data_IF_935627113496
#
_entry.id   IF_935627113496
#
_cell.length_a   1.000
_cell.length_b   1.000
_cell.length_c   1.000
_cell.angle_alpha   90.00
_cell.angle_beta   90.00
_cell.angle_gamma   90.00
#
_symmetry.space_group_name_H-M   'P 1'
#
loop_
_entity.id
_entity.type
_entity.pdbx_description
1 polymer ?
#
# COMPACT_ATOMS: atom_id res chain seq x y z
N UNK A 1 -21.46 12.39 78.46
CA UNK A 1 -20.43 11.59 78.95
C UNK A 1 -20.67 10.41 78.81
N UNK A 2 -19.57 9.56 78.72
CA UNK A 2 -19.03 7.78 78.71
C UNK A 2 -20.02 7.12 77.80
N UNK A 3 -19.06 6.75 77.03
CA UNK A 3 -19.45 5.77 75.63
C UNK A 3 -19.80 4.11 75.83
N UNK A 4 -20.18 3.20 75.09
CA UNK A 4 -19.77 2.18 75.13
C UNK A 4 -20.39 1.56 74.13
N UNK A 5 -19.85 0.90 73.03
CA UNK A 5 -20.45 -0.21 72.20
C UNK A 5 -20.15 -1.49 72.23
N UNK A 6 -20.95 -2.31 71.45
CA UNK A 6 -21.21 -3.85 71.41
C UNK A 6 -22.43 -4.34 70.84
N UNK A 7 -22.62 -5.22 69.40
CA UNK A 7 -22.60 -6.47 68.89
C UNK A 7 -23.80 -6.78 69.47
N UNK A 8 -24.69 -7.26 68.11
CA UNK A 8 -26.03 -8.19 67.70
C UNK A 8 -25.60 -9.38 68.00
N UNK A 9 -26.83 -10.25 68.20
CA UNK A 9 -27.19 -11.67 67.84
C UNK A 9 -28.41 -11.79 67.92
N UNK A 10 -29.28 -12.48 66.69
CA UNK A 10 -30.35 -12.50 66.68
C UNK A 10 -30.16 -14.60 66.12
N UNK A 11 -30.87 -14.58 67.39
CA UNK A 11 -30.57 -16.19 67.51
C UNK A 11 -32.23 -16.56 66.52
N UNK A 12 -32.39 -17.15 65.50
CA UNK A 12 -33.54 -18.22 64.95
C UNK A 12 -33.28 -19.29 64.92
N UNK A 13 -34.49 -20.01 65.16
CA UNK A 13 -34.03 -21.84 65.31
C UNK A 13 -34.77 -22.68 64.10
N UNK A 14 -34.45 -23.58 64.14
CA UNK A 14 -34.51 -24.55 63.68
C UNK A 14 -36.06 -25.04 63.05
N UNK A 15 -36.29 -25.89 61.77
CA UNK A 15 -37.22 -26.94 61.47
C UNK A 15 -36.52 -27.41 60.19
N UNK A 16 -36.39 -29.00 60.40
CA UNK A 16 -35.88 -29.25 58.49
C UNK A 16 -36.61 -30.31 58.01
N UNK A 17 -36.50 -30.14 57.04
CA UNK A 17 -37.39 -31.36 55.80
C UNK A 17 -36.84 -31.78 54.76
N UNK A 18 -36.90 -33.17 54.32
CA UNK A 18 -36.43 -34.14 53.49
C UNK A 18 -36.17 -34.19 52.36
N UNK A 19 -35.05 -34.11 51.42
CA UNK A 19 -34.23 -34.71 50.51
C UNK A 19 -35.26 -35.20 49.24
N UNK A 20 -34.75 -34.77 48.23
CA UNK A 20 -35.19 -35.54 46.48
C UNK A 20 -33.19 -34.86 45.98
N UNK A 21 -32.38 -36.22 46.34
CA UNK A 21 -30.85 -36.37 45.68
C UNK A 21 -30.97 -36.49 43.89
N UNK A 22 -30.39 -35.32 42.86
CA UNK A 22 -29.71 -36.10 41.54
C UNK A 22 -28.72 -35.53 41.67
N UNK A 23 -27.71 -35.61 41.58
CA UNK A 23 -26.11 -35.85 41.04
C UNK A 23 -25.40 -34.38 40.67
N UNK A 24 -24.91 -33.91 41.02
CA UNK A 24 -24.50 -32.46 41.17
C UNK A 24 -23.48 -32.57 39.24
N UNK A 25 -23.63 -30.72 39.28
CA UNK A 25 -22.58 -30.86 38.01
C UNK A 25 -22.52 -28.95 38.43
N UNK A 26 -21.37 -28.63 39.35
CA UNK A 26 -20.87 -27.70 40.00
C UNK A 26 -19.25 -27.70 39.93
N UNK A 27 -19.07 -27.01 38.22
CA UNK A 27 -17.42 -27.15 37.53
C UNK A 27 -16.87 -26.28 38.70
N UNK A 28 -15.93 -25.91 39.12
CA UNK A 28 -14.87 -25.51 39.81
C UNK A 28 -14.33 -25.25 39.14
N UNK A 29 -13.96 -23.97 38.97
CA UNK A 29 -13.05 -22.47 38.39
C UNK A 29 -12.04 -22.98 38.83
N UNK A 30 -11.35 -24.01 38.32
CA UNK A 30 -9.75 -24.06 38.46
C UNK A 30 -8.51 -22.83 38.28
N UNK A 31 -8.43 -21.77 39.42
CA UNK A 31 -7.58 -20.60 39.37
C UNK A 31 -6.16 -21.21 39.14
N UNK A 32 -5.62 -21.30 38.29
CA UNK A 32 -3.39 -21.21 38.74
C UNK A 32 -3.33 -22.33 37.94
N UNK A 33 -3.66 -23.06 36.20
CA UNK A 33 -2.88 -23.91 35.64
C UNK A 33 -3.08 -23.10 34.17
N UNK A 34 -2.31 -22.79 33.67
CA UNK A 34 -1.81 -22.21 32.36
C UNK A 34 -1.44 -23.38 31.48
N UNK A 35 -2.64 -23.67 30.98
CA UNK A 35 -2.82 -24.73 29.72
C UNK A 35 -1.12 -24.48 28.89
N UNK A 36 -0.28 -25.76 29.12
CA UNK A 36 0.99 -25.58 28.12
C UNK A 36 0.65 -26.06 26.51
N UNK A 37 -0.54 -25.65 26.54
CA UNK A 37 -0.85 -26.12 24.76
C UNK A 37 -1.93 -24.78 24.48
N UNK A 38 -2.03 -23.55 25.27
CA UNK A 38 -2.62 -22.32 24.28
C UNK A 38 -1.34 -21.91 23.50
N UNK A 39 -1.52 -22.57 22.23
CA UNK A 39 -0.89 -22.07 20.80
C UNK A 39 0.48 -21.28 20.75
N UNK A 40 1.31 -21.29 21.21
CA UNK A 40 2.47 -20.35 21.17
C UNK A 40 2.12 -19.77 19.69
N UNK A 41 1.56 -18.91 18.87
CA UNK A 41 2.04 -18.45 17.78
C UNK A 41 3.15 -18.48 17.77
N UNK A 42 3.53 -19.42 16.13
CA UNK A 42 5.24 -19.38 16.32
C UNK A 42 5.58 -18.19 16.17
N UNK A 43 6.73 -18.01 17.01
CA UNK A 43 7.71 -16.30 17.17
C UNK A 43 8.04 -16.52 15.93
N UNK A 44 7.64 -15.54 14.17
CA UNK A 44 8.07 -14.98 13.53
C UNK A 44 8.91 -14.35 13.62
N UNK A 45 10.20 -14.69 13.72
CA UNK A 45 11.62 -14.12 13.72
C UNK A 45 11.68 -13.13 12.38
N UNK A 46 11.99 -11.94 12.11
CA UNK A 46 12.08 -11.21 11.08
C UNK A 46 11.12 -11.57 9.74
N UNK A 47 9.67 -11.38 9.17
CA UNK A 47 9.31 -12.20 8.51
C UNK A 47 10.05 -11.62 7.00
N UNK A 48 11.10 -12.51 6.74
CA UNK A 48 11.29 -11.66 5.23
C UNK A 48 9.79 -11.87 4.34
N UNK A 49 9.40 -11.05 4.28
CA UNK A 49 7.67 -10.99 3.95
C UNK A 49 8.03 -11.22 2.17
N UNK A 50 7.99 -12.82 1.80
CA UNK A 50 7.68 -12.54 0.41
C UNK A 50 6.59 -12.69 -0.39
N UNK A 51 5.04 -12.76 0.77
CA UNK A 51 4.03 -11.52 0.48
C UNK A 51 4.35 -10.76 0.14
N UNK A 52 4.55 -9.91 -0.95
CA UNK A 52 4.48 -8.85 -2.00
C UNK A 52 4.95 -9.52 -2.87
N UNK A 53 4.46 -9.61 -4.39
CA UNK A 53 3.97 -10.20 -5.12
C UNK A 53 4.88 -10.07 -6.29
N UNK A 54 6.30 -10.15 -5.77
CA UNK A 54 7.17 -10.08 -7.40
C UNK A 54 8.22 -11.54 -7.36
N UNK A 55 7.28 -12.21 -7.37
CA UNK A 55 7.69 -14.34 -7.66
C UNK A 55 6.75 -14.52 -8.62
N UNK A 56 5.78 -14.58 -9.00
CA UNK A 56 4.40 -15.12 -10.33
C UNK A 56 5.09 -14.74 -11.33
N UNK A 57 4.81 -16.62 -11.97
CA UNK A 57 5.32 -16.76 -13.29
C UNK A 57 4.00 -16.11 -13.90
N UNK A 58 3.28 -14.95 -13.87
CA UNK A 58 2.31 -14.64 -14.98
C UNK A 58 3.08 -13.99 -16.21
N UNK A 59 2.29 -14.36 -17.48
CA UNK A 59 2.95 -13.61 -18.71
C UNK A 59 2.30 -12.05 -18.56
N UNK A 60 1.85 -11.53 -17.78
CA UNK A 60 1.54 -9.84 -17.22
C UNK A 60 2.87 -9.65 -16.43
N UNK A 61 3.33 -10.23 -15.55
CA UNK A 61 4.56 -9.16 -14.62
C UNK A 61 6.07 -9.33 -15.36
N UNK A 62 6.47 -8.15 -15.26
CA UNK A 62 7.61 -7.45 -15.56
C UNK A 62 8.78 -8.13 -14.64
N UNK A 63 8.45 -8.29 -13.45
CA UNK A 63 9.42 -8.91 -12.61
C UNK A 63 9.60 -10.45 -12.93
N UNK A 64 8.69 -11.22 -13.83
CA UNK A 64 8.91 -12.61 -14.00
C UNK A 64 10.47 -13.20 -14.11
N UNK A 65 10.86 -14.48 -13.89
CA UNK A 65 12.24 -14.65 -14.06
C UNK A 65 11.84 -14.76 -15.67
N UNK A 66 12.80 -14.61 -16.38
CA UNK A 66 13.29 -14.91 -17.90
C UNK A 66 14.41 -15.99 -18.08
N UNK A 67 14.98 -17.19 -18.23
CA UNK A 67 15.74 -17.88 -18.81
C UNK A 67 16.00 -17.88 -20.05
N UNK A 68 17.82 -16.94 -20.37
CA UNK A 68 17.80 -16.65 -21.68
C UNK A 68 17.52 -17.84 -22.60
N UNK A 69 17.22 -18.60 -22.36
CA UNK A 69 16.93 -19.90 -23.62
C UNK A 69 15.56 -19.31 -24.01
N UNK A 70 14.43 -18.73 -22.91
CA UNK A 70 13.06 -18.87 -23.00
C UNK A 70 12.67 -17.57 -23.94
N UNK A 71 12.92 -17.73 -25.47
CA UNK A 71 13.00 -17.06 -26.38
C UNK A 71 11.28 -16.30 -26.37
N UNK A 72 10.25 -17.19 -26.22
CA UNK A 72 8.95 -17.54 -26.61
C UNK A 72 8.59 -16.39 -25.32
N UNK A 73 8.85 -15.86 -24.61
CA UNK A 73 8.45 -14.89 -23.12
C UNK A 73 8.34 -13.53 -23.53
N UNK A 74 7.16 -12.87 -23.51
CA UNK A 74 7.29 -11.27 -23.49
C UNK A 74 8.35 -10.81 -22.34
N UNK A 75 9.05 -9.47 -23.31
CA UNK A 75 9.98 -8.75 -22.90
C UNK A 75 9.34 -8.03 -21.81
N UNK A 76 10.18 -7.85 -20.81
CA UNK A 76 9.74 -5.77 -19.93
C UNK A 76 9.00 -5.50 -20.17
N UNK A 77 9.85 -4.73 -21.62
CA UNK A 77 9.02 -3.45 -22.75
C UNK A 77 7.69 -3.92 -22.83
N UNK A 78 7.77 -5.56 -23.64
CA UNK A 78 6.35 -5.60 -24.02
C UNK A 78 5.26 -5.71 -23.43
N UNK A 79 5.69 -6.23 -21.75
CA UNK A 79 4.27 -6.45 -20.94
C UNK A 79 3.99 -5.21 -20.12
N UNK A 80 5.22 -3.80 -20.19
CA UNK A 80 4.35 -2.38 -19.69
C UNK A 80 3.75 -2.15 -20.90
N UNK A 81 4.35 -2.10 -22.04
CA UNK A 81 3.37 -1.46 -23.15
C UNK A 81 1.75 -2.18 -23.11
N UNK A 82 1.43 -3.50 -23.05
CA UNK A 82 0.29 -4.22 -22.78
C UNK A 82 -0.40 -3.29 -21.69
N UNK A 83 0.22 -3.95 -20.52
CA UNK A 83 -0.39 -3.64 -19.08
C UNK A 83 -0.51 -1.76 -19.49
N UNK A 84 -0.16 -1.08 -19.95
CA UNK A 84 -0.54 0.25 -20.30
C UNK A 84 -1.80 0.37 -21.37
N UNK A 85 -2.46 -0.43 -21.96
CA UNK A 85 -3.09 -0.42 -22.86
C UNK A 85 -4.89 -1.01 -21.97
N UNK A 86 -4.08 -1.70 -21.18
CA UNK A 86 -4.91 -2.58 -20.20
C UNK A 86 -5.73 -1.70 -19.20
N UNK A 87 -4.58 -1.03 -18.33
CA UNK A 87 -4.70 -0.15 -17.22
C UNK A 87 -4.87 1.21 -16.68
N UNK A 88 -5.73 1.78 -18.02
CA UNK A 88 -6.11 3.19 -17.87
C UNK A 88 -7.52 3.04 -17.14
N UNK A 89 -8.03 2.74 -16.28
CA UNK A 89 -9.04 2.54 -15.62
C UNK A 89 -8.81 3.04 -14.16
N UNK A 90 -9.34 3.15 -13.13
CA UNK A 90 -9.54 3.65 -11.30
C UNK A 90 -9.73 2.47 -11.12
N UNK A 91 -8.80 1.89 -9.96
CA UNK A 91 -8.95 1.06 -8.81
C UNK A 91 -10.42 1.53 -7.87
N UNK A 92 -11.23 0.52 -7.99
CA UNK A 92 -12.19 0.71 -7.02
C UNK A 92 -12.35 -0.03 -5.98
N UNK A 93 -12.87 0.18 -4.59
CA UNK A 93 -13.67 -0.93 -3.61
C UNK A 93 -14.82 -1.49 -3.97
N UNK A 94 -15.23 -2.28 -3.79
CA UNK A 94 -16.77 -3.03 -3.45
C UNK A 94 -17.77 -2.36 -3.54
N UNK A 95 -17.59 -1.02 -2.88
CA UNK A 95 -18.67 -0.19 -2.75
C UNK A 95 -18.35 1.13 -3.51
N UNK A 96 -17.53 1.34 -4.38
CA UNK A 96 -17.47 1.60 -5.61
C UNK A 96 -16.67 2.99 -5.75
N UNK A 97 -15.83 3.09 -4.66
CA UNK A 97 -15.30 4.13 -4.10
C UNK A 97 -14.07 4.45 -4.82
N UNK A 98 -13.16 5.50 -5.16
CA UNK A 98 -12.19 5.11 -6.13
C UNK A 98 -10.97 5.11 -4.63
N UNK A 99 -10.35 3.87 -4.60
CA UNK A 99 -8.83 3.83 -4.22
C UNK A 99 -7.80 4.33 -4.92
N UNK A 100 -7.72 3.97 -5.93
CA UNK A 100 -6.60 4.59 -6.70
C UNK A 100 -7.39 5.01 -8.17
N UNK A 101 -6.53 6.50 -8.35
CA UNK A 101 -6.84 7.47 -10.08
C UNK A 101 -6.31 6.23 -10.67
N UNK A 102 -6.96 6.71 -12.03
CA UNK A 102 -6.78 6.07 -13.39
C UNK A 102 -5.39 7.32 -13.64
N UNK A 103 -4.04 6.58 -14.18
CA UNK A 103 -3.08 7.09 -14.51
C UNK A 103 -3.11 8.82 -15.00
N UNK A 104 -2.48 9.39 -14.79
CA UNK A 104 -2.45 10.98 -15.48
C UNK A 104 -3.94 11.42 -14.91
N UNK A 105 -5.08 11.14 -14.18
CA UNK A 105 -6.03 11.58 -13.46
C UNK A 105 -5.70 11.70 -12.18
N UNK A 106 -4.63 12.18 -11.60
CA UNK A 106 -4.19 12.35 -10.44
C UNK A 106 -5.29 13.59 -9.23
N UNK A 107 -5.31 13.77 -8.38
CA UNK A 107 -6.39 14.87 -8.01
C UNK A 107 -5.12 15.63 -7.38
N UNK A 108 -4.88 17.02 -7.45
CA UNK A 108 -4.67 17.83 -6.62
C UNK A 108 -4.92 18.09 -4.87
N UNK A 109 -4.30 18.39 -3.79
CA UNK A 109 -4.62 18.59 -2.75
C UNK A 109 -5.50 20.31 -3.14
N UNK A 110 -6.62 20.39 -2.59
CA UNK A 110 -7.03 21.71 -2.37
C UNK A 110 -6.20 23.29 -1.97
N UNK A 111 -6.15 24.06 -2.51
CA UNK A 111 -4.68 24.86 -1.96
C UNK A 111 -3.41 24.41 -2.69
N UNK A 112 -3.18 23.81 -3.72
CA UNK A 112 -1.91 23.40 -4.79
C UNK A 112 -2.19 24.78 -5.25
N UNK A 113 -0.65 25.28 -5.31
CA UNK A 113 -0.85 26.59 -6.62
C UNK A 113 0.52 26.76 -7.09
N UNK A 114 0.49 26.03 -8.07
CA UNK A 114 1.72 26.34 -9.19
C UNK A 114 2.56 27.61 -9.67
N UNK A 115 3.61 27.85 -9.17
CA UNK A 115 3.66 29.40 -9.27
C UNK A 115 5.07 29.38 -9.99
N UNK A 116 5.47 30.50 -10.58
CA UNK A 116 7.38 30.04 -11.09
C UNK A 116 8.04 31.18 -10.08
N UNK A 117 8.69 30.65 -10.08
CA UNK A 117 9.61 31.34 -9.22
C UNK A 117 10.43 32.57 -10.25
N UNK A 118 10.78 33.82 -9.33
CA UNK A 118 10.94 34.61 -10.47
C UNK A 118 12.79 34.35 -10.19
N UNK A 119 13.53 34.49 -11.59
CA UNK A 119 14.68 34.03 -11.47
C UNK A 119 15.35 35.27 -12.90
N UNK A 120 16.59 35.44 -12.47
CA UNK A 120 17.22 36.47 -13.37
C UNK A 120 17.44 35.59 -14.92
N UNK A 121 17.38 34.72 -14.87
CA UNK A 121 17.93 33.33 -15.88
C UNK A 121 16.73 33.42 -16.91
N UNK A 122 15.50 33.94 -16.68
CA UNK A 122 14.34 34.30 -17.42
C UNK A 122 14.55 35.20 -18.60
N UNK A 123 14.99 36.13 -18.40
CA UNK A 123 15.35 37.30 -18.68
C UNK A 123 16.60 37.45 -19.77
N UNK A 124 17.66 36.35 -19.40
CA UNK A 124 18.81 36.53 -20.44
C UNK A 124 18.39 35.61 -21.72
N UNK A 125 19.27 35.95 -22.63
CA UNK A 125 19.46 35.63 -24.32
C UNK A 125 19.70 33.92 -24.42
N UNK A 126 18.79 32.91 -24.98
CA UNK A 126 18.83 31.58 -24.42
C UNK A 126 19.54 30.97 -25.79
N UNK A 127 19.63 31.64 -26.77
CA UNK A 127 20.53 30.98 -28.05
C UNK A 127 20.72 32.14 -28.96
N UNK A 128 22.02 32.54 -28.66
CA UNK A 128 22.67 33.37 -29.65
C UNK A 128 23.23 32.97 -30.46
N UNK A 129 23.18 33.57 -32.15
CA UNK A 129 23.90 33.18 -33.14
C UNK A 129 24.09 34.41 -33.58
N UNK A 130 26.24 34.07 -34.02
CA UNK A 130 26.64 35.22 -34.53
C UNK A 130 26.34 35.64 -35.72
N UNK A 131 26.29 36.16 -36.55
CA UNK A 131 26.04 37.12 -37.69
C UNK A 131 26.57 36.10 -38.85
N UNK A 132 27.77 35.98 -38.77
CA UNK A 132 28.53 34.99 -39.63
C UNK A 132 27.85 34.04 -39.57
N UNK A 133 27.88 33.29 -38.59
CA UNK A 133 27.54 31.55 -38.74
C UNK A 133 25.86 31.96 -39.07
N UNK A 134 25.05 32.75 -39.56
CA UNK A 134 23.74 33.09 -39.23
C UNK A 134 23.70 33.01 -41.25
N UNK A 135 24.80 34.10 -41.59
CA UNK A 135 24.90 33.84 -43.10
C UNK A 135 25.95 32.85 -43.43
N UNK A 136 26.34 32.24 -43.18
CA UNK A 136 26.86 30.91 -43.63
C UNK A 136 26.01 29.41 -43.50
N UNK A 137 24.91 29.46 -42.78
CA UNK A 137 23.70 28.96 -42.38
C UNK A 137 22.69 29.24 -43.76
N UNK A 138 22.46 30.41 -43.95
CA UNK A 138 21.54 30.69 -44.36
C UNK A 138 22.08 30.94 -46.45
N UNK A 139 23.02 30.49 -46.47
CA UNK A 139 23.88 30.28 -47.83
C UNK A 139 23.58 28.51 -47.76
N UNK A 140 24.16 27.57 -46.93
CA UNK A 140 24.10 26.29 -47.25
C UNK A 140 22.65 25.80 -46.46
N UNK A 141 21.75 26.19 -46.31
CA UNK A 141 20.14 25.89 -46.30
C UNK A 141 20.02 26.52 -47.64
N UNK A 142 19.98 27.11 -48.38
CA UNK A 142 19.79 27.31 -49.71
C UNK A 142 20.08 26.61 -50.60
N UNK A 143 21.48 26.08 -50.21
CA UNK A 143 21.68 24.95 -51.36
C UNK A 143 20.85 23.61 -51.59
N UNK A 144 20.89 23.29 -49.72
CA UNK A 144 20.09 22.08 -49.79
C UNK A 144 18.38 22.16 -50.10
N UNK A 145 18.06 22.86 -49.58
CA UNK A 145 16.48 23.49 -50.59
C UNK A 145 16.62 23.26 -52.16
N UNK A 146 17.58 23.86 -52.64
CA UNK A 146 17.45 23.81 -54.19
C UNK A 146 17.60 22.50 -55.01
N UNK A 147 18.15 21.52 -53.98
CA UNK A 147 18.66 19.96 -54.38
C UNK A 147 17.60 18.99 -53.78
N UNK A 148 16.66 18.68 -54.80
CA UNK A 148 15.16 18.24 -54.00
C UNK A 148 15.52 16.76 -54.15
N UNK A 149 17.52 16.30 -53.93
CA UNK A 149 17.57 14.58 -53.71
C UNK A 149 18.30 14.55 -52.76
N UNK A 150 18.98 15.39 -52.03
CA UNK A 150 19.01 15.51 -50.99
C UNK A 150 18.42 15.07 -49.67
#
# INVERSE_FOLDING_TARGET
MQMSSTVVAVLKVLIPGPSIYLPGWYKKRNEGKTNAKLKQKPDYGPVKNRHTFRGSNHSMNPDRPRDAKSSHLRSKATINRLRMYKSFKPIRDKDGTILKAAPFQSWLKSGTVARVEPNRKWFGNTRIVGQEQLQKFQENLGKVMRDPFQ
#
